data_IF_494771473648
#
_entry.id   IF_494771473648
#
_cell.length_a   1.000
_cell.length_b   1.000
_cell.length_c   1.000
_cell.angle_alpha   90.00
_cell.angle_beta   90.00
_cell.angle_gamma   90.00
#
_symmetry.space_group_name_H-M   'P 1'
#
loop_
_entity.id
_entity.type
_entity.pdbx_description
1 polymer ?
#
# COMPACT_ATOMS: atom_id res chain seq x y z
N UNK A 1 -15.86 27.16 6.96
CA UNK A 1 -15.80 26.03 7.88
C UNK A 1 -15.42 25.13 7.52
N UNK A 2 -14.51 24.29 7.23
CA UNK A 2 -14.03 23.02 6.68
C UNK A 2 -14.34 21.80 7.92
N UNK A 3 -15.53 20.92 7.81
CA UNK A 3 -15.66 20.07 8.77
C UNK A 3 -15.07 19.41 9.06
N UNK A 4 -14.52 19.24 9.83
CA UNK A 4 -13.85 18.26 10.91
C UNK A 4 -14.72 16.80 10.92
N UNK A 5 -14.09 16.09 10.27
CA UNK A 5 -14.58 14.80 10.28
C UNK A 5 -14.27 14.27 11.65
N UNK A 6 -15.40 13.87 12.69
CA UNK A 6 -15.15 13.19 13.86
C UNK A 6 -14.63 11.81 13.84
N UNK A 7 -13.48 11.18 14.29
CA UNK A 7 -12.67 10.25 14.74
C UNK A 7 -12.90 9.27 15.51
N UNK A 8 -14.33 8.56 15.26
CA UNK A 8 -14.84 7.75 16.82
C UNK A 8 -15.91 6.93 16.28
N UNK A 9 -15.24 5.59 15.49
CA UNK A 9 -16.13 4.20 16.07
C UNK A 9 -16.13 3.75 14.73
N UNK A 10 -15.82 3.29 13.39
CA UNK A 10 -15.58 2.83 12.22
C UNK A 10 -14.40 2.66 11.83
N UNK A 11 -13.57 3.87 11.88
CA UNK A 11 -12.08 4.17 11.12
C UNK A 11 -11.08 3.32 11.34
N UNK A 12 -11.31 2.33 12.19
CA UNK A 12 -10.19 1.33 12.47
C UNK A 12 -10.58 -0.20 11.71
N UNK A 13 -11.97 0.12 11.66
CA UNK A 13 -12.75 -1.55 10.55
C UNK A 13 -12.47 -1.05 9.13
N UNK A 14 -13.04 0.45 9.02
CA UNK A 14 -12.41 0.85 7.67
C UNK A 14 -10.67 0.76 6.68
N UNK A 15 -10.05 0.94 7.72
CA UNK A 15 -8.81 0.91 7.73
C UNK A 15 -8.31 -0.46 7.33
N UNK A 16 -8.54 -1.55 8.03
CA UNK A 16 -8.19 -2.92 7.78
C UNK A 16 -8.91 -3.35 6.59
N UNK A 17 -10.07 -3.08 6.59
CA UNK A 17 -10.89 -3.37 5.00
C UNK A 17 -10.06 -2.10 3.91
N UNK A 18 -9.61 -1.92 3.90
CA UNK A 18 -8.69 -0.71 3.09
C UNK A 18 -7.88 -1.29 2.44
N UNK A 19 -6.99 -1.94 3.72
CA UNK A 19 -5.64 -2.64 3.53
C UNK A 19 -6.02 -3.70 2.83
N UNK A 20 -6.68 -4.81 3.23
CA UNK A 20 -7.30 -5.74 2.77
C UNK A 20 -7.33 -5.71 1.35
N UNK A 21 -8.19 -4.64 0.63
CA UNK A 21 -8.30 -4.72 -0.17
C UNK A 21 -7.18 -3.95 -1.37
N UNK A 22 -6.28 -3.26 -1.02
CA UNK A 22 -5.41 -2.89 -1.21
C UNK A 22 -4.09 -3.92 -1.69
N UNK A 23 -4.10 -5.01 -0.64
CA UNK A 23 -3.14 -5.90 -0.77
C UNK A 23 -3.58 -6.94 -1.85
N UNK A 24 -4.64 -6.80 -1.51
CA UNK A 24 -5.53 -8.10 -2.76
C UNK A 24 -5.10 -7.63 -3.98
N UNK A 25 -4.94 -6.24 -4.30
CA UNK A 25 -5.10 -5.85 -5.58
C UNK A 25 -6.71 -5.30 -6.11
N UNK A 26 -7.26 -5.47 -5.61
CA UNK A 26 -8.75 -5.40 -5.33
C UNK A 26 -9.25 -3.77 -6.01
N UNK A 27 -8.22 -2.95 -4.91
CA UNK A 27 -8.16 -1.22 -5.02
C UNK A 27 -6.48 -0.55 -5.24
N UNK A 28 -6.52 0.11 -5.66
CA UNK A 28 -5.08 0.90 -5.83
C UNK A 28 -5.24 2.00 -4.33
N UNK A 29 -4.08 2.30 -4.17
CA UNK A 29 -3.68 2.84 -2.80
C UNK A 29 -4.34 3.94 -2.57
N UNK A 30 -4.49 4.83 -3.69
CA UNK A 30 -5.23 6.55 -3.30
C UNK A 30 -6.98 6.00 -3.20
N UNK A 31 -7.53 4.61 -3.81
CA UNK A 31 -8.98 4.56 -3.32
C UNK A 31 -9.07 3.70 -1.95
N UNK A 32 -7.93 3.26 -1.73
CA UNK A 32 -8.05 2.48 -0.18
C UNK A 32 -7.73 3.65 0.78
N UNK A 33 -7.26 4.41 0.40
CA UNK A 33 -6.53 6.25 1.72
C UNK A 33 -7.80 6.66 1.82
N UNK A 34 -8.94 6.93 0.27
CA UNK A 34 -10.21 7.60 0.31
C UNK A 34 -11.45 6.92 1.39
N UNK A 35 -11.01 5.14 0.72
CA UNK A 35 -11.84 4.40 1.80
C UNK A 35 -11.67 4.70 3.32
N UNK A 36 -10.51 4.58 3.57
CA UNK A 36 -10.00 4.55 5.55
C UNK A 36 -10.15 6.49 5.80
N UNK A 37 -10.33 7.38 4.88
CA UNK A 37 -10.26 8.44 5.18
C UNK A 37 -8.96 9.46 5.43
N UNK A 38 -8.20 8.95 5.26
CA UNK A 38 -6.45 9.21 5.32
C UNK A 38 -5.89 9.60 4.33
N UNK A 39 -4.96 10.69 4.04
CA UNK A 39 -4.44 10.93 3.04
C UNK A 39 -3.66 9.78 2.45
N UNK A 40 -3.39 9.78 1.12
CA UNK A 40 -2.49 8.78 0.35
C UNK A 40 -1.14 8.15 0.65
N UNK A 41 -0.47 9.36 1.26
CA UNK A 41 0.73 9.43 2.09
C UNK A 41 1.06 8.66 3.23
N UNK A 42 -0.03 8.67 3.80
CA UNK A 42 -0.39 8.00 5.47
C UNK A 42 -0.53 7.03 5.13
N UNK A 43 -1.55 6.60 4.22
CA UNK A 43 -2.22 4.66 3.69
C UNK A 43 -0.48 4.14 3.74
N UNK A 44 0.56 4.96 2.68
CA UNK A 44 1.79 4.35 2.24
C UNK A 44 2.50 4.25 3.35
N UNK A 45 2.51 4.90 4.48
CA UNK A 45 3.44 4.70 6.07
C UNK A 45 2.39 4.10 6.72
N UNK A 46 1.59 3.75 6.43
CA UNK A 46 1.10 2.55 7.61
C UNK A 46 1.19 1.11 6.59
N UNK A 47 1.10 1.43 5.37
CA UNK A 47 1.37 -0.33 4.85
C UNK A 47 2.82 -0.39 5.25
N UNK A 48 4.19 0.26 4.67
CA UNK A 48 5.29 0.38 5.35
C UNK A 48 5.48 -0.03 6.82
N UNK A 49 4.82 0.63 8.06
CA UNK A 49 5.12 0.66 9.03
C UNK A 49 4.53 -1.11 9.65
N UNK A 50 3.53 -1.48 8.71
CA UNK A 50 2.98 -3.06 8.74
C UNK A 50 4.09 -4.24 7.82
N UNK A 51 4.76 -3.43 7.51
CA UNK A 51 5.67 -4.50 6.65
C UNK A 51 5.90 -4.55 5.33
N UNK A 52 4.36 -3.99 4.81
CA UNK A 52 3.83 -3.88 3.47
C UNK A 52 4.61 -2.76 2.55
N UNK A 53 5.92 -3.37 2.12
CA UNK A 53 6.62 -2.61 1.26
C UNK A 53 6.46 -2.77 -0.47
N UNK A 54 5.84 -1.54 -0.85
CA UNK A 54 5.99 -1.62 -2.47
C UNK A 54 7.14 -2.08 -3.21
N UNK A 55 7.08 -3.36 -3.45
CA UNK A 55 7.83 -3.59 -4.68
C UNK A 55 8.05 -2.69 -5.77
N UNK A 56 8.41 -1.52 -5.79
CA UNK A 56 9.17 -1.02 -6.97
C UNK A 56 10.33 -1.62 -7.39
N UNK A 57 9.84 -1.97 -8.91
CA UNK A 57 10.59 -2.05 -10.04
C UNK A 57 12.17 -2.18 -9.67
N UNK A 58 12.93 -2.89 -9.85
CA UNK A 58 14.33 -2.88 -9.64
C UNK A 58 14.93 -1.49 -9.98
N UNK A 59 15.34 -1.14 -8.56
CA UNK A 59 16.05 0.06 -8.87
C UNK A 59 16.92 0.38 -9.53
N UNK A 60 17.95 -0.67 -9.72
CA UNK A 60 19.50 -0.44 -9.88
C UNK A 60 19.74 -1.72 -11.60
N UNK A 61 20.51 -1.54 -12.33
CA UNK A 61 20.59 -2.64 -13.29
C UNK A 61 21.18 -4.21 -12.75
N UNK A 62 21.39 -4.44 -11.30
CA UNK A 62 22.10 -5.50 -10.80
C UNK A 62 20.55 -5.55 -10.08
N UNK A 63 19.77 -4.61 -9.31
CA UNK A 63 18.39 -5.73 -9.09
C UNK A 63 18.16 -6.26 -10.25
N UNK A 64 18.05 -5.50 -11.59
CA UNK A 64 17.12 -5.94 -12.59
C UNK A 64 17.83 -7.78 -13.11
N UNK A 65 19.11 -7.53 -13.66
CA UNK A 65 19.54 -8.90 -13.77
C UNK A 65 19.00 -9.58 -12.37
N UNK A 66 19.13 -9.74 -11.15
CA UNK A 66 18.98 -10.54 -10.41
C UNK A 66 17.29 -11.47 -10.56
N UNK A 67 16.64 -10.06 -10.81
CA UNK A 67 15.14 -10.86 -10.76
C UNK A 67 15.29 -11.66 -12.32
N UNK A 68 15.60 -10.88 -13.77
CA UNK A 68 15.73 -11.85 -14.52
C UNK A 68 16.02 -13.30 -14.36
N UNK A 69 17.52 -13.40 -13.57
CA UNK A 69 17.82 -14.62 -13.15
C UNK A 69 16.68 -15.38 -12.66
N UNK A 70 16.59 -15.14 -11.64
CA UNK A 70 14.72 -15.41 -10.66
C UNK A 70 14.19 -16.01 -11.72
N UNK A 71 13.67 -15.08 -12.39
CA UNK A 71 12.79 -15.08 -13.36
C UNK A 71 12.58 -16.58 -14.08
N UNK A 72 13.68 -16.61 -15.13
CA UNK A 72 14.64 -17.69 -15.75
C UNK A 72 15.06 -18.43 -15.56
N UNK A 73 15.25 -18.97 -13.86
CA UNK A 73 15.50 -20.26 -13.18
C UNK A 73 17.41 -19.87 -13.49
N UNK A 74 18.17 -18.93 -13.84
CA UNK A 74 19.55 -18.86 -14.10
C UNK A 74 20.00 -18.35 -13.37
N UNK A 75 21.61 -18.88 -12.78
CA UNK A 75 22.00 -19.50 -11.76
C UNK A 75 23.26 -18.59 -12.24
#
# INVERSE_FOLDING_TARGET
>A
MGTQADPGGGGDNDLVEAIGLHILGETSLGKAAEHAGVYRWEMGSILKKAGVDRRYGPRSRNELDEEVKTALDLE
#
